data_IF_411929545882
#
_entry.id   IF_411929545882
#
_cell.length_a   1.000
_cell.length_b   1.000
_cell.length_c   1.000
_cell.angle_alpha   90.00
_cell.angle_beta   90.00
_cell.angle_gamma   90.00
#
_symmetry.space_group_name_H-M   'P 1'
#
loop_
_entity.id
_entity.type
_entity.pdbx_description
1 polymer ?
#
# COMPACT_ATOMS: atom_id res chain seq x y z
N UNK A 1 -72.94 18.87 -7.27
CA UNK A 1 -72.16 17.91 -7.74
C UNK A 1 -70.75 18.89 -7.90
N UNK A 2 -70.20 18.98 -6.60
CA UNK A 2 -68.88 18.90 -6.02
C UNK A 2 -67.99 18.15 -6.79
N UNK A 3 -67.02 18.23 -7.36
CA UNK A 3 -66.38 17.28 -7.98
C UNK A 3 -64.77 17.31 -7.25
N UNK A 4 -64.50 16.39 -6.56
CA UNK A 4 -63.57 15.89 -6.10
C UNK A 4 -62.22 15.88 -7.02
N UNK A 5 -61.19 17.40 -6.76
CA UNK A 5 -59.75 17.07 -7.84
C UNK A 5 -59.16 16.27 -7.06
N UNK A 6 -58.90 15.06 -6.88
CA UNK A 6 -57.64 14.10 -6.50
C UNK A 6 -56.30 15.07 -7.26
N UNK A 7 -55.57 15.41 -6.39
CA UNK A 7 -53.78 15.72 -6.98
C UNK A 7 -53.13 14.92 -7.04
N UNK A 8 -53.08 14.57 -8.12
CA UNK A 8 -52.18 13.49 -8.79
C UNK A 8 -51.03 13.70 -7.60
N UNK A 9 -50.74 12.59 -7.14
CA UNK A 9 -48.63 12.50 -6.22
C UNK A 9 -48.28 11.80 -7.73
N UNK A 10 -47.66 12.55 -8.19
CA UNK A 10 -46.56 12.22 -9.01
C UNK A 10 -45.41 11.66 -8.21
N UNK A 11 -45.30 10.41 -7.82
CA UNK A 11 -43.81 9.92 -7.25
C UNK A 11 -42.86 9.36 -8.89
N UNK A 12 -42.60 10.54 -9.18
CA UNK A 12 -41.35 10.10 -9.79
C UNK A 12 -40.00 10.86 -9.18
N UNK A 13 -39.34 10.10 -8.04
CA UNK A 13 -38.41 10.50 -7.38
C UNK A 13 -37.39 9.12 -8.13
N UNK A 14 -37.38 9.63 -9.22
CA UNK A 14 -36.28 9.20 -9.57
C UNK A 14 -35.01 8.74 -9.39
N UNK A 15 -34.53 8.03 -8.66
CA UNK A 15 -33.23 7.09 -7.58
C UNK A 15 -32.23 7.61 -8.29
N UNK A 16 -31.59 8.60 -8.51
CA UNK A 16 -30.40 8.53 -9.39
C UNK A 16 -29.44 8.00 -8.74
N UNK A 17 -29.16 6.31 -8.60
CA UNK A 17 -27.88 5.43 -8.15
C UNK A 17 -27.05 6.20 -8.90
N UNK A 18 -26.67 7.17 -8.66
CA UNK A 18 -25.09 7.66 -9.17
C UNK A 18 -24.35 7.06 -8.03
N UNK A 19 -23.30 6.42 -8.41
CA UNK A 19 -22.56 5.76 -8.11
C UNK A 19 -22.09 6.61 -6.22
N UNK A 20 -22.04 6.31 -5.15
CA UNK A 20 -21.91 7.17 -4.05
C UNK A 20 -20.75 6.56 -3.50
N UNK A 21 -20.22 8.41 -4.06
CA UNK A 21 -18.49 8.69 -4.10
C UNK A 21 -18.47 8.94 -2.71
N UNK A 22 -17.62 8.14 -1.85
CA UNK A 22 -17.19 8.77 -0.49
C UNK A 22 -15.40 9.26 -0.84
N UNK A 23 -15.96 10.54 0.00
CA UNK A 23 -14.62 11.31 0.29
C UNK A 23 -13.85 10.33 1.59
N UNK A 24 -12.24 11.06 1.57
CA UNK A 24 -11.54 10.78 2.88
C UNK A 24 -11.55 12.03 3.73
N UNK A 25 -11.15 11.34 5.16
CA UNK A 25 -10.61 12.82 6.15
C UNK A 25 -9.65 12.84 5.54
N UNK A 26 -9.44 14.37 5.99
CA UNK A 26 -7.97 15.11 5.59
C UNK A 26 -7.13 14.38 6.54
N UNK A 27 -7.36 13.89 7.65
CA UNK A 27 -6.36 13.21 8.60
C UNK A 27 -6.10 11.61 7.86
N UNK A 28 -6.75 11.20 7.49
CA UNK A 28 -6.22 9.98 6.93
C UNK A 28 -5.53 10.20 5.43
N UNK A 29 -6.08 11.61 4.57
CA UNK A 29 -5.41 11.50 3.47
C UNK A 29 -3.70 12.02 3.95
N UNK A 30 -3.32 12.74 4.78
CA UNK A 30 -2.29 13.06 5.67
C UNK A 30 -1.70 11.54 6.12
N UNK A 31 -2.06 10.66 6.99
CA UNK A 31 -1.82 9.50 7.07
C UNK A 31 -1.50 9.00 5.73
N UNK A 32 -2.04 8.32 4.77
CA UNK A 32 -1.35 8.27 3.61
C UNK A 32 -0.35 8.27 3.22
N UNK A 33 -0.19 9.66 2.84
CA UNK A 33 0.94 10.40 2.39
C UNK A 33 2.54 10.16 3.17
N UNK A 34 2.09 10.36 4.51
CA UNK A 34 3.15 10.28 5.53
C UNK A 34 3.87 8.62 5.58
N UNK A 35 2.80 7.81 5.60
CA UNK A 35 3.68 6.27 5.84
C UNK A 35 3.64 5.72 4.79
N UNK A 36 3.10 6.21 3.04
CA UNK A 36 3.49 5.94 2.16
C UNK A 36 4.76 6.40 1.73
N UNK A 37 5.36 7.54 1.95
CA UNK A 37 6.49 8.29 1.82
C UNK A 37 7.41 7.56 2.63
N UNK A 38 7.00 7.28 3.76
CA UNK A 38 8.13 6.58 4.46
C UNK A 38 8.40 4.69 3.95
N UNK A 39 7.27 4.15 3.27
CA UNK A 39 7.53 2.87 3.17
C UNK A 39 8.22 3.37 1.38
N UNK A 40 7.97 4.30 0.94
CA UNK A 40 8.91 4.49 -0.11
C UNK A 40 10.28 4.42 -0.01
N UNK A 41 10.48 5.51 0.63
CA UNK A 41 11.85 5.55 1.39
C UNK A 41 12.16 4.23 1.36
N UNK A 42 12.01 3.32 2.17
CA UNK A 42 12.53 1.85 2.76
C UNK A 42 12.62 1.17 1.45
N UNK A 43 11.42 1.31 0.55
CA UNK A 43 11.59 0.42 -0.90
C UNK A 43 12.75 0.98 -1.65
N UNK A 44 12.51 2.17 -1.28
CA UNK A 44 14.29 2.75 -2.41
C UNK A 44 15.38 2.57 -1.93
N UNK A 45 15.87 2.52 -0.81
CA UNK A 45 17.27 2.02 -0.17
C UNK A 45 17.29 0.84 -0.10
N UNK A 46 16.10 0.05 0.01
CA UNK A 46 16.23 -1.66 0.08
C UNK A 46 17.13 -1.88 -1.62
N UNK A 47 16.16 -1.40 -2.41
CA UNK A 47 16.65 -1.08 -4.13
C UNK A 47 17.61 -1.22 -4.60
N UNK A 48 18.31 0.18 -3.82
CA UNK A 48 19.45 1.15 -4.57
C UNK A 48 21.07 -0.47 -3.48
N UNK A 49 20.56 -0.48 -2.80
CA UNK A 49 21.77 -1.72 -1.27
C UNK A 49 21.46 -2.70 -1.97
N UNK A 50 20.48 -3.31 -2.51
CA UNK A 50 20.46 -4.49 -3.84
C UNK A 50 21.41 -4.56 -5.24
N UNK A 51 21.00 -3.57 -5.56
CA UNK A 51 21.87 -3.19 -7.24
C UNK A 51 23.30 -2.70 -6.42
N UNK A 52 23.77 -2.49 -5.76
CA UNK A 52 24.90 -2.30 -4.84
C UNK A 52 25.94 -3.78 -4.89
N UNK A 53 24.86 -4.34 -4.31
CA UNK A 53 25.56 -6.00 -3.79
C UNK A 53 25.59 -7.08 -5.33
N UNK A 54 24.58 -6.59 -6.01
CA UNK A 54 24.83 -7.49 -7.58
C UNK A 54 25.62 -6.81 -8.12
N UNK A 55 26.11 -5.75 -7.91
CA UNK A 55 27.48 -5.09 -8.72
C UNK A 55 28.98 -5.38 -7.61
N UNK A 56 28.95 -5.67 -6.73
CA UNK A 56 29.79 -5.95 -5.62
C UNK A 56 29.24 -7.17 -4.32
N UNK A 57 29.25 -8.42 -4.38
CA UNK A 57 28.93 -9.35 -3.79
C UNK A 57 29.64 -9.32 -2.38
N UNK A 58 30.55 -8.62 -2.27
CA UNK A 58 31.39 -8.13 -0.95
C UNK A 58 30.65 -6.91 -0.24
N UNK A 59 29.64 -5.80 -0.99
CA UNK A 59 29.19 -4.97 -0.18
C UNK A 59 28.40 -5.04 0.96
N UNK A 60 28.47 -4.53 1.79
CA UNK A 60 27.81 -5.15 3.26
C UNK A 60 27.03 -3.43 3.13
N UNK A 61 26.14 -3.87 3.14
CA UNK A 61 24.42 -2.49 3.38
C UNK A 61 24.81 -1.83 4.79
N UNK A 62 24.61 -0.59 4.67
CA UNK A 62 24.92 0.16 5.68
C UNK A 62 23.77 -0.03 7.45
N UNK A 63 22.78 -0.68 7.00
CA UNK A 63 22.04 -1.83 7.72
C UNK A 63 22.15 -2.97 8.36
N UNK A 64 23.50 -3.35 8.02
CA UNK A 64 24.18 -4.65 8.36
C UNK A 64 24.87 -4.02 9.50
N UNK A 65 24.32 -4.25 10.67
CA UNK A 65 25.45 -4.00 11.89
C UNK A 65 26.02 -5.67 12.13
N UNK A 66 25.09 -6.38 13.02
CA UNK A 66 25.67 -7.36 12.88
C UNK A 66 25.25 -8.90 12.40
N UNK A 67 25.48 -10.23 12.39
CA UNK A 67 25.06 -11.17 11.76
C UNK A 67 23.09 -11.75 12.03
N UNK A 68 22.85 -11.12 13.22
CA UNK A 68 21.58 -11.12 13.39
C UNK A 68 20.95 -10.13 12.85
N UNK A 69 21.06 -8.93 12.39
CA UNK A 69 20.49 -7.21 12.18
C UNK A 69 21.50 -7.70 10.68
N UNK A 70 21.07 -8.51 10.10
CA UNK A 70 21.87 -8.42 8.55
C UNK A 70 20.66 -7.91 7.14
N UNK A 71 20.77 -7.08 6.79
CA UNK A 71 20.14 -6.88 5.64
C UNK A 71 20.52 -7.34 4.50
N UNK A 72 21.80 -7.73 4.20
CA UNK A 72 22.37 -8.62 3.37
C UNK A 72 22.28 -9.91 3.05
N UNK A 73 21.92 -10.91 4.07
CA UNK A 73 21.57 -11.82 4.21
C UNK A 73 19.68 -12.49 3.99
N UNK A 74 18.99 -11.50 3.78
CA UNK A 74 17.65 -11.34 3.75
C UNK A 74 17.77 -11.42 2.40
N UNK A 75 18.20 -9.98 1.63
CA UNK A 75 18.28 -9.65 0.30
C UNK A 75 18.85 -10.89 -0.66
N UNK A 76 20.21 -11.60 0.19
CA UNK A 76 20.27 -13.33 -1.03
C UNK A 76 19.60 -14.07 -0.84
N UNK A 77 18.49 -14.22 0.09
CA UNK A 77 17.78 -15.41 0.37
C UNK A 77 16.57 -15.22 -0.60
N UNK A 78 16.34 -16.17 -0.87
CA UNK A 78 15.12 -16.87 -2.07
C UNK A 78 13.81 -15.76 -2.06
N UNK A 79 13.49 -16.07 -0.19
CA UNK A 79 11.93 -15.13 -0.20
C UNK A 79 12.01 -13.66 -0.60
N UNK A 80 13.07 -13.36 -0.47
CA UNK A 80 13.33 -11.64 -1.19
C UNK A 80 13.23 -11.62 -2.39
N UNK A 81 12.56 -12.68 -3.81
CA UNK A 81 11.94 -12.32 -4.38
C UNK A 81 10.92 -13.52 -4.78
N UNK A 82 9.87 -13.37 -3.84
CA UNK A 82 8.42 -14.21 -3.82
C UNK A 82 7.69 -13.82 -5.10
N UNK A 83 7.78 -13.08 -6.00
CA UNK A 83 7.44 -13.14 -7.25
C UNK A 83 8.15 -13.72 -8.29
N UNK A 84 8.92 -13.97 -8.24
CA UNK A 84 10.22 -14.08 -9.16
C UNK A 84 10.98 -12.53 -9.60
N UNK A 85 10.43 -11.68 -8.96
CA UNK A 85 11.61 -9.98 -8.88
C UNK A 85 11.43 -9.71 -7.47
N UNK A 86 12.39 -8.78 -7.22
CA UNK A 86 12.50 -8.78 -5.54
C UNK A 86 11.36 -7.76 -5.30
N UNK A 87 11.27 -7.98 -4.05
CA UNK A 87 10.08 -7.26 -3.21
C UNK A 87 10.10 -6.12 -3.00
N UNK A 88 11.34 -4.95 -2.98
CA UNK A 88 11.11 -4.01 -2.67
C UNK A 88 10.35 -2.92 -3.90
N UNK A 89 10.55 -3.88 -5.26
CA UNK A 89 9.90 -3.30 -6.35
C UNK A 89 8.51 -3.20 -6.10
N UNK A 90 8.16 -4.47 -5.67
CA UNK A 90 6.20 -4.53 -5.47
C UNK A 90 6.39 -2.82 -4.25
N UNK A 91 7.16 -2.58 -3.49
CA UNK A 91 7.07 -2.01 -2.68
C UNK A 91 7.01 -0.67 -3.14
N UNK A 92 8.46 -0.17 -4.14
CA UNK A 92 8.10 0.65 -4.96
C UNK A 92 6.51 1.56 -5.61
N UNK A 93 6.07 0.35 -6.18
CA UNK A 93 4.42 0.38 -6.72
C UNK A 93 3.66 0.50 -5.80
N UNK A 94 3.57 -0.31 -5.27
CA UNK A 94 2.80 -0.20 -3.89
C UNK A 94 2.07 1.13 -2.86
N UNK A 95 3.23 1.88 -2.20
CA UNK A 95 3.52 2.82 -1.98
C UNK A 95 3.82 4.46 -2.66
N UNK A 96 3.68 4.09 -3.27
CA UNK A 96 3.64 4.72 -4.75
C UNK A 96 1.87 4.61 -4.69
N UNK A 97 0.98 4.24 -4.91
CA UNK A 97 0.08 4.09 -4.88
C UNK A 97 -0.75 4.76 -4.44
N UNK A 98 -0.54 4.54 -2.68
CA UNK A 98 -0.76 4.78 -1.46
C UNK A 98 -0.43 6.41 -1.29
N UNK A 99 0.93 7.00 -2.29
CA UNK A 99 0.99 8.40 -1.57
C UNK A 99 0.11 9.34 -2.90
N UNK A 100 -0.12 8.40 -3.87
CA UNK A 100 -1.36 9.05 -4.72
C UNK A 100 -2.76 9.05 -4.48
N UNK A 101 -3.40 8.47 -3.77
CA UNK A 101 -4.42 8.20 -2.90
C UNK A 101 -4.65 9.32 -1.85
N UNK A 102 -3.40 9.31 -1.19
CA UNK A 102 -3.84 10.11 0.07
C UNK A 102 -3.45 11.80 -0.87
N UNK A 103 -2.65 12.13 -1.57
CA UNK A 103 -2.73 13.38 -2.33
C UNK A 103 -3.79 13.42 -3.48
N UNK A 104 -4.44 12.93 -3.35
CA UNK A 104 -6.12 13.02 -4.59
C UNK A 104 -7.01 13.44 -3.25
N UNK A 105 -6.87 13.06 -2.14
CA UNK A 105 -7.90 12.83 -1.20
C UNK A 105 -7.59 14.18 -0.52
N UNK A 106 -6.24 14.89 -0.47
CA UNK A 106 -6.13 16.22 -0.35
C UNK A 106 -6.71 17.38 -1.40
N UNK A 107 -6.70 16.77 -2.46
CA UNK A 107 -6.86 17.48 -3.30
C UNK A 107 -8.48 17.50 -3.63
N UNK A 108 -9.64 16.81 -2.54
CA UNK A 108 -10.91 16.55 -2.00
C UNK A 108 -11.31 16.08 -3.10
N UNK A 109 -10.91 15.16 -3.94
CA UNK A 109 -11.33 13.77 -4.72
C UNK A 109 -12.23 12.85 -4.06
N UNK A 110 -13.08 12.43 -4.79
CA UNK A 110 -14.36 11.38 -4.63
C UNK A 110 -14.10 10.57 -4.76
N UNK A 111 -14.35 9.19 -4.76
CA UNK A 111 -14.64 7.84 -5.30
C UNK A 111 -15.52 6.84 -5.00
N UNK A 112 -15.64 5.95 -6.05
CA UNK A 112 -16.94 5.25 -5.89
C UNK A 112 -16.17 4.36 -4.90
N UNK A 113 -17.18 3.52 -4.34
CA UNK A 113 -17.47 2.59 -2.81
C UNK A 113 -16.46 1.44 -3.72
N UNK A 114 -16.67 1.16 -5.12
CA UNK A 114 -15.75 0.08 -5.36
C UNK A 114 -14.00 0.25 -4.81
N UNK A 115 -13.80 1.12 -5.56
CA UNK A 115 -12.39 1.81 -5.05
C UNK A 115 -11.84 1.85 -4.14
N UNK A 116 -12.67 1.90 -2.70
CA UNK A 116 -12.05 1.90 -1.60
C UNK A 116 -12.25 0.43 -1.30
N UNK A 117 -13.19 -0.45 -1.91
CA UNK A 117 -12.90 -1.93 -1.79
C UNK A 117 -11.92 -2.68 -2.48
N UNK A 118 -11.40 -2.42 -3.08
CA UNK A 118 -10.29 -2.34 -3.98
C UNK A 118 -8.72 -1.92 -3.03
N UNK A 119 -9.13 -0.71 -2.62
CA UNK A 119 -7.88 -0.10 -1.94
C UNK A 119 -7.56 -0.97 -0.71
N UNK A 120 -8.62 -1.44 0.09
CA UNK A 120 -8.74 -2.04 1.42
C UNK A 120 -7.91 -3.41 0.95
N UNK A 121 -8.47 -4.06 0.11
CA UNK A 121 -8.54 -5.72 -0.41
C UNK A 121 -6.88 -5.19 -0.07
N UNK A 122 -6.40 -4.10 -1.36
CA UNK A 122 -4.94 -4.08 -1.15
C UNK A 122 -3.99 -4.04 -0.44
N UNK A 123 -4.36 -3.27 0.98
CA UNK A 123 -3.71 -2.87 1.62
C UNK A 123 -3.52 -4.12 2.98
N UNK A 124 -4.87 -4.65 2.82
CA UNK A 124 -4.96 -6.24 3.61
C UNK A 124 -4.15 -7.16 3.06
N UNK A 125 -3.88 -7.08 1.49
CA UNK A 125 -2.82 -8.03 1.41
C UNK A 125 -1.39 -7.37 1.87
N UNK A 126 -1.25 -6.23 1.68
CA UNK A 126 -0.07 -5.70 1.61
C UNK A 126 0.42 -6.09 3.04
N UNK A 127 -0.32 -5.74 4.24
CA UNK A 127 -0.37 -6.23 5.77
C UNK A 127 0.42 -8.00 5.81
N UNK A 128 -0.53 -8.58 5.01
CA UNK A 128 -0.52 -10.15 5.51
C UNK A 128 0.58 -10.48 4.45
N UNK A 129 1.34 -10.04 3.31
CA UNK A 129 2.37 -10.14 2.50
C UNK A 129 3.39 -9.64 3.96
N UNK A 130 3.48 -8.75 4.04
CA UNK A 130 4.99 -8.12 5.37
C UNK A 130 4.94 -8.75 6.34
N UNK A 131 3.27 -9.58 7.08
CA UNK A 131 3.51 -10.92 8.13
C UNK A 131 4.30 -11.94 7.73
N UNK A 132 4.08 -12.61 6.68
CA UNK A 132 4.17 -13.72 5.90
C UNK A 132 6.15 -13.51 5.62
N UNK A 133 6.32 -12.06 5.24
CA UNK A 133 7.92 -11.86 5.13
C UNK A 133 8.43 -12.28 6.50
N UNK A 134 8.10 -11.09 7.59
CA UNK A 134 7.96 -11.43 9.27
C UNK A 134 8.51 -12.82 9.72
N UNK A 135 7.34 -13.17 9.11
CA UNK A 135 7.57 -14.95 9.44
C UNK A 135 8.79 -15.55 8.83
N UNK A 136 9.33 -15.64 7.56
CA UNK A 136 10.27 -16.29 6.81
C UNK A 136 11.77 -15.63 7.40
N UNK A 137 11.51 -14.25 7.82
CA UNK A 137 12.57 -13.53 8.67
C UNK A 137 13.21 -14.42 9.75
N UNK A 138 11.91 -14.32 10.37
CA UNK A 138 12.43 -14.43 11.93
C UNK A 138 12.85 -16.30 11.97
N UNK A 139 12.02 -17.04 11.16
CA UNK A 139 11.89 -19.04 11.93
C UNK A 139 12.58 -19.23 10.66
N UNK A 140 12.75 -18.47 9.52
CA UNK A 140 13.60 -19.60 8.44
C UNK A 140 14.94 -19.21 8.27
N UNK A 141 15.42 -17.64 8.12
CA UNK A 141 16.30 -17.25 8.15
C UNK A 141 17.36 -16.69 9.06
N UNK A 142 16.22 -16.51 9.93
CA UNK A 142 17.08 -15.75 11.73
C UNK A 142 17.97 -14.49 11.62
N UNK A 143 17.19 -13.63 10.53
CA UNK A 143 18.12 -12.42 10.31
C UNK A 143 16.91 -11.11 10.21
N UNK A 144 17.18 -9.94 11.07
CA UNK A 144 16.35 -8.93 10.46
C UNK A 144 16.97 -7.92 9.58
N UNK A 145 16.08 -7.14 8.94
CA UNK A 145 16.23 -6.20 8.05
C UNK A 145 15.75 -4.73 8.68
N UNK A 146 16.65 -3.47 9.00
CA UNK A 146 16.13 -2.60 9.52
C UNK A 146 15.01 -1.77 8.83
N UNK A 147 15.06 -1.84 7.54
CA UNK A 147 13.85 -1.31 6.42
C UNK A 147 12.94 -2.17 6.19
N UNK A 148 12.78 -3.11 6.17
CA UNK A 148 11.45 -4.14 6.22
C UNK A 148 11.17 -4.50 7.03
#
# INVERSE_FOLDING_TARGET
MSKTTVKDVSIDQERSDGPRTVGGSRALAVLLVITGAAGLLAAWVITIDKFKLLENPNFVPGCSLNPVVSCGNIMKSKQAAAFGFPNPMLGLVAYGIVICVGMSLLARATYPRWYWLTFNAGTLFGVGFCTWLQFQSLYRINSLCLWC
#
